data_IF_154474155900
#
_entry.id   IF_154474155900
#
_cell.length_a   1.000
_cell.length_b   1.000
_cell.length_c   1.000
_cell.angle_alpha   90.00
_cell.angle_beta   90.00
_cell.angle_gamma   90.00
#
_symmetry.space_group_name_H-M   'P 1'
#
loop_
_entity.id
_entity.type
_entity.pdbx_description
1 polymer ?
#
# COMPACT_ATOMS: atom_id res chain seq x y z
N UNK A 1 -9.70 12.70 16.94
CA UNK A 1 -9.77 14.42 16.78
C UNK A 1 -8.73 14.56 15.23
N UNK A 2 -9.20 15.36 14.29
CA UNK A 2 -8.08 15.12 13.48
C UNK A 2 -7.24 16.54 13.37
N UNK A 3 -6.28 16.41 13.37
CA UNK A 3 -5.01 17.22 13.98
C UNK A 3 -5.20 18.92 13.02
N UNK A 4 -5.66 19.97 13.56
CA UNK A 4 -5.47 21.04 13.10
C UNK A 4 -4.90 21.25 11.56
N UNK A 5 -3.27 20.91 12.54
CA UNK A 5 -2.32 21.12 11.01
C UNK A 5 -2.75 20.53 9.58
N UNK A 6 -3.39 19.24 9.71
CA UNK A 6 -4.36 18.54 8.48
C UNK A 6 -5.47 19.23 7.97
N UNK A 7 -5.93 20.00 8.83
CA UNK A 7 -7.36 21.01 8.54
C UNK A 7 -7.36 22.11 7.62
N UNK A 8 -5.75 23.18 7.94
CA UNK A 8 -5.44 23.68 7.25
C UNK A 8 -4.71 24.13 5.98
N UNK A 9 -4.21 22.85 6.09
CA UNK A 9 -2.91 22.70 5.06
C UNK A 9 -3.81 22.51 3.46
N UNK A 10 -3.18 23.32 2.37
CA UNK A 10 -3.52 23.52 0.73
C UNK A 10 -3.20 21.80 0.72
N UNK A 11 -1.80 21.14 0.90
CA UNK A 11 -1.47 19.75 1.36
C UNK A 11 -1.25 18.84 1.79
N UNK A 12 -0.75 17.52 2.01
CA UNK A 12 -0.10 16.89 3.10
C UNK A 12 0.81 16.97 2.58
N UNK A 13 1.83 17.28 3.67
CA UNK A 13 3.01 17.17 3.78
C UNK A 13 3.76 15.38 4.06
N UNK A 14 4.33 14.71 3.62
CA UNK A 14 4.46 13.44 3.09
C UNK A 14 5.37 13.49 4.41
N UNK A 15 5.40 12.11 4.91
CA UNK A 15 6.17 11.60 6.77
C UNK A 15 5.75 12.79 7.92
N UNK A 16 4.40 13.38 7.45
CA UNK A 16 4.08 14.10 8.90
C UNK A 16 3.09 13.30 9.74
N UNK A 17 2.88 13.64 10.56
CA UNK A 17 1.71 11.96 11.84
C UNK A 17 0.69 12.63 11.58
N UNK A 18 -0.27 11.84 11.28
CA UNK A 18 -1.79 12.06 11.24
C UNK A 18 -2.65 11.74 12.19
N UNK A 19 -2.05 12.12 13.19
CA UNK A 19 -2.93 11.80 14.38
C UNK A 19 -3.16 10.16 15.10
N UNK A 20 -2.77 9.34 14.14
CA UNK A 20 -2.80 7.99 14.99
C UNK A 20 -1.36 7.33 14.91
N UNK A 21 -1.04 6.87 16.03
CA UNK A 21 0.65 6.33 16.23
C UNK A 21 0.85 5.47 15.21
N UNK A 22 1.99 5.55 14.32
CA UNK A 22 2.70 4.93 13.54
C UNK A 22 2.15 4.84 12.30
N UNK A 23 1.05 5.74 11.63
CA UNK A 23 0.55 6.11 10.54
C UNK A 23 0.64 7.56 10.13
N UNK A 24 1.95 7.27 9.08
CA UNK A 24 2.30 8.78 8.53
C UNK A 24 1.51 9.39 7.04
N UNK A 25 1.81 10.53 6.87
CA UNK A 25 0.90 10.48 5.68
C UNK A 25 1.88 10.14 4.39
N UNK A 26 1.11 9.92 3.41
CA UNK A 26 1.69 9.54 2.02
C UNK A 26 2.00 9.94 1.27
N UNK A 27 3.42 9.94 0.46
CA UNK A 27 3.76 10.71 -0.66
C UNK A 27 2.33 10.77 -1.62
N UNK A 28 1.70 9.55 -2.43
CA UNK A 28 1.29 9.32 -3.44
C UNK A 28 -0.01 8.13 -3.54
N UNK A 29 -0.94 8.54 -2.37
CA UNK A 29 -2.05 7.59 -1.91
C UNK A 29 -2.64 7.16 -2.79
N UNK A 30 -3.26 8.16 -3.77
CA UNK A 30 -3.40 7.86 -5.18
C UNK A 30 -3.37 6.69 -5.88
N UNK A 31 -2.09 6.69 -6.76
CA UNK A 31 -1.55 5.48 -7.54
C UNK A 31 -0.94 4.51 -6.54
N UNK A 32 -0.91 4.72 -5.26
CA UNK A 32 -0.73 3.51 -4.44
C UNK A 32 -1.88 2.31 -4.24
N UNK A 33 -3.18 3.49 -4.38
CA UNK A 33 -4.27 2.39 -3.71
C UNK A 33 -4.86 2.12 -5.07
N UNK A 34 -4.76 2.43 -6.60
CA UNK A 34 -4.82 2.65 -7.67
C UNK A 34 -4.06 0.90 -8.16
N UNK A 35 -2.82 0.76 -7.70
CA UNK A 35 -2.01 -0.16 -7.64
C UNK A 35 -2.52 -1.48 -6.86
N UNK A 36 -2.69 -0.90 -5.38
CA UNK A 36 -3.06 -2.38 -4.30
C UNK A 36 -4.81 -2.86 -4.87
N UNK A 37 -5.15 -2.04 -5.42
CA UNK A 37 -6.67 -2.18 -5.78
C UNK A 37 -6.76 -3.57 -7.10
N UNK A 38 -5.97 -3.14 -8.06
CA UNK A 38 -5.44 -3.10 -9.41
C UNK A 38 -4.78 -4.75 -9.02
N UNK A 39 -4.16 -4.53 -8.16
CA UNK A 39 -2.95 -6.47 -8.01
C UNK A 39 -4.28 -7.06 -7.13
N UNK A 40 -5.25 -6.59 -6.28
CA UNK A 40 -6.31 -7.40 -5.79
C UNK A 40 -6.74 -8.10 -6.75
N UNK A 41 -7.64 -7.09 -7.63
CA UNK A 41 -8.36 -7.78 -8.72
C UNK A 41 -7.74 -8.82 -9.26
N UNK A 42 -6.44 -8.75 -9.94
CA UNK A 42 -5.60 -9.52 -10.51
C UNK A 42 -6.02 -11.19 -9.61
N UNK A 43 -5.11 -10.91 -8.71
CA UNK A 43 -4.90 -11.97 -7.70
C UNK A 43 -5.96 -12.60 -7.83
N UNK A 44 -7.38 -11.91 -7.23
CA UNK A 44 -8.57 -12.48 -7.35
C UNK A 44 -9.12 -14.01 -8.25
N UNK A 45 -8.67 -13.64 -9.35
CA UNK A 45 -8.74 -14.59 -10.53
C UNK A 45 -8.30 -16.06 -10.13
N UNK A 46 -7.56 -16.09 -9.13
CA UNK A 46 -7.01 -17.39 -9.29
C UNK A 46 -8.68 -18.44 -8.08
N UNK A 47 -9.27 -17.37 -7.44
CA UNK A 47 -10.35 -17.90 -6.44
C UNK A 47 -11.55 -18.19 -7.35
N UNK A 48 -12.37 -19.40 -7.23
CA UNK A 48 -13.35 -19.74 -7.78
C UNK A 48 -14.75 -18.40 -7.53
N UNK A 49 -15.16 -17.83 -9.07
CA UNK A 49 -16.32 -16.95 -8.82
C UNK A 49 -17.74 -17.40 -8.22
N UNK A 50 -17.82 -18.98 -7.71
CA UNK A 50 -18.98 -18.61 -6.86
C UNK A 50 -18.59 -18.44 -5.49
N UNK A 51 -17.52 -18.42 -5.20
CA UNK A 51 -17.16 -18.11 -3.59
C UNK A 51 -17.09 -16.83 -3.45
N UNK A 52 -17.94 -16.67 -2.00
CA UNK A 52 -18.78 -15.39 -1.73
C UNK A 52 -17.82 -14.50 -1.40
N UNK A 53 -16.56 -15.12 -0.71
CA UNK A 53 -15.52 -13.90 -0.81
C UNK A 53 -14.72 -13.12 -1.69
N UNK A 54 -14.79 -14.00 -3.19
CA UNK A 54 -14.37 -13.45 -3.91
C UNK A 54 -15.40 -12.01 -4.28
N UNK A 55 -16.81 -12.72 -4.43
CA UNK A 55 -17.79 -11.52 -4.98
C UNK A 55 -17.72 -10.73 -3.75
N UNK A 56 -17.32 -10.38 -2.61
CA UNK A 56 -17.85 -9.68 -1.53
C UNK A 56 -16.53 -8.71 -1.78
N UNK A 57 -15.26 -9.26 -2.23
CA UNK A 57 -14.07 -8.60 -2.47
C UNK A 57 -13.75 -8.26 -3.26
N UNK A 58 -14.73 -8.38 -5.07
CA UNK A 58 -14.53 -7.63 -5.72
C UNK A 58 -15.29 -6.67 -5.82
N UNK A 59 -16.89 -6.72 -5.20
CA UNK A 59 -17.76 -5.67 -5.30
C UNK A 59 -17.08 -4.58 -4.78
N UNK A 60 -16.55 -4.20 -3.22
CA UNK A 60 -16.06 -3.57 -2.90
C UNK A 60 -14.80 -3.16 -3.06
N UNK A 61 -13.30 -3.43 -3.75
CA UNK A 61 -12.82 -3.01 -4.61
C UNK A 61 -12.82 -1.65 -5.49
N UNK A 62 -13.69 -2.79 -6.43
CA UNK A 62 -14.32 -2.16 -7.81
C UNK A 62 -14.68 -0.80 -7.31
N UNK A 63 -15.74 -0.95 -6.22
CA UNK A 63 -16.46 0.26 -5.70
C UNK A 63 -15.84 1.63 -5.14
N UNK A 64 -14.27 1.32 -4.20
CA UNK A 64 -13.25 1.65 -4.09
C UNK A 64 -12.32 2.37 -5.06
N UNK A 65 -12.19 1.98 -5.87
CA UNK A 65 -11.15 2.21 -7.12
C UNK A 65 -11.94 2.94 -7.88
N UNK A 66 -13.39 2.52 -8.43
CA UNK A 66 -14.14 3.59 -8.78
C UNK A 66 -14.34 5.17 -8.34
N UNK A 67 -14.24 5.12 -6.53
CA UNK A 67 -14.42 6.55 -6.52
C UNK A 67 -12.85 7.39 -6.61
N UNK A 68 -11.42 6.46 -6.14
CA UNK A 68 -10.53 6.91 -6.07
C UNK A 68 -9.95 7.62 -7.59
N UNK A 69 -10.47 6.43 -8.62
CA UNK A 69 -10.05 7.24 -10.13
C UNK A 69 -10.70 8.38 -10.47
N UNK A 70 -11.75 9.10 -9.61
CA UNK A 70 -12.52 10.14 -9.81
C UNK A 70 -11.77 11.77 -9.52
N UNK A 71 -10.85 11.32 -8.42
CA UNK A 71 -10.02 12.57 -7.76
C UNK A 71 -8.68 12.54 -8.53
N UNK A 72 -8.40 13.28 -9.89
CA UNK A 72 -7.47 13.32 -10.37
C UNK A 72 -6.66 14.81 -9.60
N UNK A 73 -5.24 14.45 -9.31
CA UNK A 73 -4.52 15.91 -8.99
C UNK A 73 -4.21 16.88 -10.11
N UNK A 74 -4.12 18.30 -9.71
CA UNK A 74 -3.62 19.34 -10.75
C UNK A 74 -2.18 18.98 -11.20
N UNK A 75 -2.23 19.21 -12.49
CA UNK A 75 -1.18 19.01 -13.52
C UNK A 75 -0.82 17.53 -13.46
N UNK A 76 -1.53 16.39 -13.32
CA UNK A 76 -1.42 15.09 -13.51
C UNK A 76 -0.70 14.50 -14.97
N UNK A 77 -2.08 15.49 -16.13
CA UNK A 77 -1.39 15.05 -17.01
C UNK A 77 -0.52 15.53 -17.96
N UNK A 78 -0.08 16.66 -17.29
CA UNK A 78 1.84 16.90 -17.91
C UNK A 78 2.94 16.52 -17.34
N UNK A 79 2.33 15.32 -16.15
CA UNK A 79 3.28 14.65 -15.38
C UNK A 79 3.23 13.23 -15.64
N UNK A 80 1.79 12.62 -16.42
CA UNK A 80 1.75 11.71 -17.13
C UNK A 80 2.68 11.08 -18.07
N UNK A 81 2.52 12.50 -19.33
CA UNK A 81 3.72 12.54 -20.21
C UNK A 81 4.75 12.46 -20.53
N UNK A 82 5.49 13.08 -19.15
CA UNK A 82 6.33 13.29 -18.96
C UNK A 82 6.89 11.55 -18.06
N UNK A 83 6.23 11.01 -17.62
CA UNK A 83 6.44 10.19 -17.24
C UNK A 83 6.52 8.89 -17.76
N UNK A 84 5.91 8.57 -18.93
CA UNK A 84 5.90 8.07 -20.47
C UNK A 84 6.84 8.42 -21.39
N UNK A 85 7.32 9.71 -21.28
CA UNK A 85 8.34 9.47 -22.42
C UNK A 85 9.74 9.67 -21.19
N UNK A 86 9.85 9.25 -20.09
CA UNK A 86 10.98 8.96 -19.25
C UNK A 86 10.66 7.36 -19.46
N UNK A 87 9.45 6.71 -19.56
CA UNK A 87 9.33 4.77 -19.31
C UNK A 87 9.93 4.50 -20.97
N UNK A 88 9.79 5.49 -21.98
CA UNK A 88 10.40 4.64 -23.41
C UNK A 88 11.45 5.39 -23.40
N UNK A 89 12.11 6.65 -22.87
CA UNK A 89 13.52 6.47 -23.11
C UNK A 89 14.47 5.48 -22.19
N UNK A 90 13.73 4.92 -20.84
CA UNK A 90 14.27 4.12 -20.69
C UNK A 90 13.68 2.64 -20.49
N UNK A 91 13.86 1.64 -20.95
CA UNK A 91 12.54 0.21 -21.02
C UNK A 91 13.04 -0.42 -20.41
N UNK A 92 14.86 -0.54 -20.47
CA UNK A 92 15.40 -1.93 -19.63
C UNK A 92 15.40 -1.75 -17.94
N UNK A 93 15.19 -0.60 -17.48
CA UNK A 93 15.72 -0.16 -16.47
C UNK A 93 14.06 -0.24 -15.37
N UNK A 94 12.81 -0.31 -16.57
CA UNK A 94 11.17 -0.31 -16.22
C UNK A 94 11.26 -1.73 -16.10
N UNK A 95 11.72 -2.90 -16.46
CA UNK A 95 11.88 -4.09 -17.02
C UNK A 95 12.33 -5.07 -15.49
N UNK A 96 13.45 -4.79 -15.38
CA UNK A 96 14.17 -5.59 -14.14
C UNK A 96 13.84 -4.91 -12.76
N UNK A 97 12.80 -4.45 -12.69
CA UNK A 97 12.25 -3.90 -11.15
C UNK A 97 12.14 -4.58 -9.95
N UNK A 98 12.38 -5.95 -10.39
CA UNK A 98 12.06 -7.49 -9.47
C UNK A 98 13.34 -7.80 -8.90
N UNK A 99 14.38 -7.53 -8.87
CA UNK A 99 15.37 -8.19 -8.67
C UNK A 99 17.07 -7.53 -8.09
N UNK A 100 16.50 -6.27 -7.88
CA UNK A 100 17.76 -4.99 -7.14
C UNK A 100 17.11 -5.74 -5.52
N UNK A 101 19.00 -5.96 -4.92
CA UNK A 101 18.93 -6.27 -3.50
C UNK A 101 18.96 -4.89 -3.16
N UNK A 102 19.27 -3.58 -3.15
CA UNK A 102 19.64 -2.66 -2.51
C UNK A 102 18.71 -1.90 -1.87
N UNK A 103 17.20 -2.59 -1.97
CA UNK A 103 15.78 -1.70 -1.03
C UNK A 103 15.39 -0.81 -1.95
N UNK A 104 15.91 0.05 -2.56
CA UNK A 104 15.52 1.17 -3.57
C UNK A 104 15.28 1.08 -4.92
N UNK A 105 14.29 -0.29 -4.90
CA UNK A 105 13.58 -0.84 -6.26
C UNK A 105 12.57 -0.12 -5.90
N UNK A 106 12.03 0.74 -7.19
CA UNK A 106 10.87 0.65 -7.82
C UNK A 106 10.40 -0.19 -8.39
N UNK A 107 9.17 -1.24 -7.92
CA UNK A 107 8.15 -2.11 -8.48
C UNK A 107 7.42 -1.82 -9.24
N UNK A 108 7.56 -1.78 -10.89
CA UNK A 108 7.10 -1.81 -11.84
C UNK A 108 5.48 -2.70 -11.89
N UNK A 109 4.22 -2.44 -11.95
CA UNK A 109 3.49 -3.36 -12.37
C UNK A 109 2.66 -3.46 -13.48
N UNK A 110 2.46 -3.80 -13.75
CA UNK A 110 1.58 -3.95 -15.39
C UNK A 110 -0.08 -4.32 -14.84
N UNK A 111 -0.41 -3.50 -15.24
CA UNK A 111 -2.41 -4.28 -15.26
C UNK A 111 -2.80 -3.66 -16.23
N UNK A 112 -3.14 -4.74 -17.26
CA UNK A 112 -3.77 -4.43 -18.55
C UNK A 112 -2.44 -3.38 -19.30
N UNK A 113 -3.38 -1.76 -19.35
CA UNK A 113 -2.77 -1.14 -20.65
C UNK A 113 -2.12 -0.05 -19.25
N UNK A 114 -2.26 -0.44 -18.46
CA UNK A 114 -1.64 0.78 -16.88
C UNK A 114 -0.26 0.42 -16.19
N UNK A 115 0.63 0.97 -16.41
CA UNK A 115 1.81 0.79 -15.66
C UNK A 115 2.03 1.53 -14.31
N UNK A 116 1.99 1.00 -13.23
CA UNK A 116 2.27 1.26 -11.69
C UNK A 116 3.62 1.39 -11.32
N UNK A 117 4.47 2.37 -11.21
CA UNK A 117 5.48 2.36 -10.46
C UNK A 117 5.85 2.88 -8.89
N UNK A 118 6.02 1.50 -8.37
CA UNK A 118 5.87 1.92 -6.60
C UNK A 118 7.59 1.90 -6.25
N UNK A 119 7.98 2.96 -6.10
CA UNK A 119 9.39 3.03 -5.33
C UNK A 119 9.35 3.35 -3.74
N UNK A 120 10.18 2.55 -3.48
CA UNK A 120 10.15 2.36 -2.02
C UNK A 120 11.69 3.58 -1.83
N UNK A 121 11.17 4.60 -1.28
CA UNK A 121 12.54 5.79 -0.71
C UNK A 121 13.09 5.19 0.42
N UNK A 122 14.44 5.09 0.95
CA UNK A 122 14.73 5.43 2.52
C UNK A 122 15.47 6.67 1.77
N UNK A 123 14.72 7.46 3.58
CA UNK A 123 15.63 8.52 3.29
C UNK A 123 16.82 8.39 4.62
N UNK A 124 17.91 8.76 4.10
CA UNK A 124 19.41 8.52 4.86
C UNK A 124 18.96 9.76 6.48
N UNK A 125 18.61 9.49 7.63
CA UNK A 125 18.54 9.87 8.44
C UNK A 125 16.79 10.00 9.26
N UNK A 126 16.08 9.08 8.81
CA UNK A 126 14.79 9.16 8.81
C UNK A 126 14.60 8.27 9.88
N UNK A 127 14.19 8.75 10.97
CA UNK A 127 13.86 8.09 12.55
C UNK A 127 12.92 6.95 11.89
N UNK A 128 11.85 6.90 11.22
CA UNK A 128 11.15 5.74 11.22
C UNK A 128 11.63 4.49 10.60
N UNK A 129 12.67 4.84 10.13
CA UNK A 129 13.43 3.39 9.69
C UNK A 129 14.49 3.51 10.38
N UNK A 130 14.85 4.09 10.87
CA UNK A 130 16.45 3.99 11.34
C UNK A 130 16.16 3.08 12.90
N UNK A 131 16.33 1.70 12.78
CA UNK A 131 16.79 0.99 14.18
C UNK A 131 17.44 1.48 15.06
N UNK A 132 17.03 1.73 15.91
CA UNK A 132 18.32 1.87 17.14
C UNK A 132 19.01 0.82 17.25
N UNK A 133 20.43 1.16 17.18
CA UNK A 133 21.80 0.26 17.12
C UNK A 133 21.93 -0.21 18.02
N UNK A 134 21.46 -0.12 19.51
CA UNK A 134 21.29 -0.49 20.86
C UNK A 134 22.51 0.46 21.48
N UNK A 135 23.99 0.98 21.09
CA UNK A 135 24.82 1.45 21.44
C UNK A 135 24.85 3.03 21.55
N UNK A 136 24.82 3.50 23.14
CA UNK A 136 25.39 4.68 23.10
C UNK A 136 26.92 4.96 23.29
N UNK A 137 27.99 5.81 22.42
CA UNK A 137 28.90 5.41 22.49
C UNK A 137 30.17 5.95 23.70
N UNK A 138 29.60 5.82 24.49
CA UNK A 138 30.52 5.51 26.01
C UNK A 138 30.99 4.64 26.37
N UNK A 139 32.23 4.30 25.54
CA UNK A 139 33.46 3.52 26.31
C UNK A 139 33.61 2.38 25.60
N UNK A 140 34.12 2.30 24.46
CA UNK A 140 34.52 1.18 23.31
C UNK A 140 35.13 1.92 22.12
N UNK A 141 36.37 1.92 22.05
CA UNK A 141 36.91 2.16 20.97
C UNK A 141 36.99 0.96 20.12
N UNK A 142 36.04 0.13 19.66
CA UNK A 142 36.19 -0.66 18.76
C UNK A 142 35.93 -0.29 17.20
N UNK A 143 36.54 0.27 16.24
CA UNK A 143 36.41 0.29 14.86
C UNK A 143 35.02 -0.50 14.20
N UNK A 144 34.15 0.13 14.30
CA UNK A 144 33.36 -0.35 13.57
C UNK A 144 33.12 -0.97 12.21
N UNK A 145 33.50 -1.76 11.88
CA UNK A 145 33.58 -2.10 10.28
C UNK A 145 32.36 -1.93 9.46
N UNK A 146 32.05 -0.99 8.97
CA UNK A 146 30.69 -1.01 8.31
C UNK A 146 31.45 -1.35 6.71
N UNK A 147 30.59 -2.69 6.53
CA UNK A 147 30.67 -3.09 5.17
C UNK A 147 30.78 -2.33 4.08
N UNK A 148 31.90 -2.44 3.43
CA UNK A 148 31.78 -1.31 2.37
C UNK A 148 31.04 -2.05 1.45
N UNK A 149 29.94 -0.84 1.45
CA UNK A 149 28.81 -1.02 0.38
C UNK A 149 29.28 -0.79 -1.05
N UNK A 150 29.26 -1.65 -1.85
CA UNK A 150 30.18 -1.17 -2.94
C UNK A 150 29.26 -0.38 -3.91
N UNK A 151 29.89 0.54 -3.87
CA UNK A 151 29.22 1.93 -4.73
C UNK A 151 29.15 1.31 -6.09
N UNK A 152 28.04 0.10 -6.47
CA UNK A 152 27.61 0.46 -8.24
C UNK A 152 27.48 1.39 -8.74
N UNK A 153 28.08 1.96 -9.70
CA UNK A 153 27.37 3.45 -10.27
C UNK A 153 26.40 3.32 -11.04
N UNK A 154 25.85 2.30 -10.48
CA UNK A 154 24.48 3.18 -11.24
C UNK A 154 23.94 3.79 -11.23
N UNK A 155 23.62 4.75 -12.70
CA UNK A 155 23.43 6.26 -12.08
C UNK A 155 21.76 5.86 -12.01
N UNK A 156 21.55 6.24 -10.73
CA UNK A 156 19.99 6.14 -9.90
C UNK A 156 19.09 7.38 -10.69
N UNK A 157 18.32 6.76 -11.35
CA UNK A 157 16.95 7.18 -11.98
C UNK A 157 16.44 7.87 -11.27
N UNK A 158 16.50 8.92 -11.32
CA UNK A 158 15.28 10.29 -10.39
C UNK A 158 13.97 9.92 -10.61
N UNK A 159 13.18 8.99 -10.36
CA UNK A 159 11.94 8.96 -10.55
C UNK A 159 11.09 10.38 -9.39
N UNK A 160 9.98 10.86 -10.70
CA UNK A 160 9.49 12.05 -9.93
C UNK A 160 7.99 11.46 -9.90
N UNK A 161 7.83 11.43 -8.93
CA UNK A 161 6.12 11.16 -7.94
C UNK A 161 4.85 11.95 -8.50
N UNK A 162 4.16 11.56 -8.58
CA UNK A 162 2.69 11.95 -8.67
C UNK A 162 2.30 12.98 -7.70
N UNK A 163 2.19 14.26 -8.96
CA UNK A 163 1.51 15.39 -7.92
C UNK A 163 0.78 15.06 -6.84
N UNK A 164 0.71 15.85 -5.66
CA UNK A 164 -0.02 15.70 -4.78
C UNK A 164 -1.47 16.08 -4.61
N UNK A 165 -2.50 15.40 -4.22
CA UNK A 165 -4.03 15.89 -4.12
C UNK A 165 -3.91 16.84 -2.95
N UNK A 166 -5.05 17.50 -3.38
CA UNK A 166 -5.17 19.02 -2.22
C UNK A 166 -5.89 18.00 -1.10
N UNK A 167 -5.48 18.92 0.03
CA UNK A 167 -6.04 18.42 1.93
C UNK A 167 -7.39 18.61 1.36
N UNK A 168 -8.23 19.05 0.53
CA UNK A 168 -9.94 19.03 0.16
C UNK A 168 -9.85 17.96 -0.73
N UNK A 169 -9.34 17.55 -1.80
CA UNK A 169 -9.41 16.76 -2.83
C UNK A 169 -9.49 14.86 -1.60
N UNK A 170 -8.59 15.33 -0.51
CA UNK A 170 -8.45 14.23 -0.05
C UNK A 170 -9.79 13.88 1.10
N UNK A 171 -9.79 15.16 1.93
CA UNK A 171 -10.70 15.02 2.54
C UNK A 171 -12.32 14.70 2.22
N UNK A 172 -12.43 14.88 1.19
CA UNK A 172 -13.83 14.37 0.23
C UNK A 172 -14.02 12.92 -0.16
N UNK A 173 -12.84 12.66 -0.82
CA UNK A 173 -12.63 11.14 -0.86
C UNK A 173 -12.21 10.09 0.25
N UNK A 174 -12.01 11.10 1.46
CA UNK A 174 -12.02 9.91 2.80
C UNK A 174 -13.50 9.86 3.43
N UNK A 175 -14.29 11.35 3.08
CA UNK A 175 -15.86 11.28 3.63
C UNK A 175 -16.46 10.07 2.52
N UNK A 176 -16.65 10.06 1.16
CA UNK A 176 -16.63 9.07 0.55
C UNK A 176 -16.36 7.51 0.32
N UNK A 177 -15.40 7.50 1.18
CA UNK A 177 -14.70 5.99 1.33
C UNK A 177 -15.68 5.51 2.83
N UNK A 178 -15.52 6.93 3.55
CA UNK A 178 -16.11 6.20 4.88
C UNK A 178 -15.78 5.09 5.78
N UNK A 179 -14.24 4.88 5.33
CA UNK A 179 -13.39 4.01 6.05
C UNK A 179 -12.65 4.64 6.44
N UNK A 180 -12.26 6.12 7.32
CA UNK A 180 -11.51 6.43 7.95
C UNK A 180 -10.59 6.88 7.61
N UNK A 181 -9.13 7.76 7.72
CA UNK A 181 -8.10 8.38 6.48
C UNK A 181 -7.21 7.38 5.65
N UNK A 182 -7.10 8.37 4.65
CA UNK A 182 -6.69 7.46 3.35
C UNK A 182 -5.94 6.76 3.61
N UNK A 183 -4.66 6.84 4.47
CA UNK A 183 -3.37 5.97 4.88
C UNK A 183 -4.39 5.16 5.46
N UNK A 184 -4.94 4.74 6.38
CA UNK A 184 -5.28 3.35 7.09
C UNK A 184 -6.09 2.45 5.79
N UNK A 185 -6.91 3.42 4.85
CA UNK A 185 -7.40 2.50 3.49
C UNK A 185 -6.23 1.74 2.99
N UNK A 186 -5.19 2.42 2.71
CA UNK A 186 -4.06 1.66 1.99
C UNK A 186 -3.63 0.45 2.99
N UNK A 187 -3.75 0.69 4.42
CA UNK A 187 -3.05 -0.27 5.12
C UNK A 187 -4.00 -1.64 5.02
N UNK A 188 -5.03 -1.44 5.15
CA UNK A 188 -6.24 -2.38 5.27
C UNK A 188 -6.43 -2.77 3.43
N UNK A 189 -6.03 -2.22 2.54
CA UNK A 189 -5.63 -2.76 1.17
C UNK A 189 -4.72 -4.05 1.18
N UNK A 190 -3.46 -3.44 1.66
CA UNK A 190 -2.13 -4.41 1.83
C UNK A 190 -2.25 -5.41 2.56
N UNK A 191 -3.29 -5.25 3.86
CA UNK A 191 -3.37 -6.51 4.81
C UNK A 191 -4.72 -7.12 3.47
N UNK A 192 -5.44 -6.98 2.86
CA UNK A 192 -6.22 -7.33 2.14
C UNK A 192 -5.82 -8.07 1.05
N UNK A 193 -4.66 -8.06 0.45
CA UNK A 193 -3.39 -8.70 -0.31
C UNK A 193 -2.77 -10.04 0.18
N UNK A 194 -2.56 -9.62 1.55
CA UNK A 194 -2.09 -10.59 1.97
C UNK A 194 -2.85 -11.80 2.56
N UNK A 195 -4.26 -11.19 2.80
CA UNK A 195 -5.51 -12.36 3.13
C UNK A 195 -5.99 -13.28 2.01
N UNK A 196 -5.86 -12.33 0.94
CA UNK A 196 -5.63 -13.47 -0.44
C UNK A 196 -5.03 -14.58 -0.44
N UNK A 197 -3.63 -14.29 -0.05
CA UNK A 197 -2.45 -15.33 -0.07
C UNK A 197 -3.50 -16.44 1.21
N UNK A 198 -3.60 -15.93 2.03
CA UNK A 198 -3.86 -16.85 3.25
C UNK A 198 -5.35 -17.53 3.10
N UNK A 199 -6.09 -16.94 2.29
CA UNK A 199 -7.94 -17.54 1.68
C UNK A 199 -7.43 -18.37 0.68
N UNK A 200 -6.40 -18.20 -0.05
CA UNK A 200 -6.19 -19.06 -0.97
C UNK A 200 -5.14 -20.25 -0.95
N UNK A 201 -4.61 -20.74 0.40
CA UNK A 201 -3.79 -21.95 1.20
C UNK A 201 -5.44 -22.45 1.94
N UNK A 202 -5.98 -21.46 2.16
CA UNK A 202 -6.89 -22.78 3.19
C UNK A 202 -8.25 -22.89 2.36
N UNK A 203 -8.38 -22.49 1.29
CA UNK A 203 -9.58 -23.01 0.09
C UNK A 203 -11.39 -22.97 1.60
N UNK A 204 -10.98 -21.59 1.58
CA UNK A 204 -12.08 -21.32 2.61
C UNK A 204 -13.92 -21.11 2.01
N UNK A 205 -13.90 -21.44 0.23
CA UNK A 205 -14.57 -21.53 -0.41
C UNK A 205 -15.08 -22.93 0.22
N UNK A 206 -14.62 -24.06 0.14
CA UNK A 206 -15.05 -25.21 0.18
C UNK A 206 -15.73 -25.63 1.62
N UNK A 207 -16.28 -26.90 1.32
CA UNK A 207 -17.47 -27.22 2.59
C UNK A 207 -16.84 -27.48 3.90
N UNK A 208 -17.82 -27.51 4.97
CA UNK A 208 -16.84 -27.39 6.13
C UNK A 208 -16.08 -28.99 6.25
N UNK A 209 -14.86 -28.74 6.45
CA UNK A 209 -13.91 -30.05 6.67
C UNK A 209 -14.59 -31.26 7.46
N UNK A 210 -15.16 -30.63 8.94
CA UNK A 210 -15.75 -31.32 10.21
C UNK A 210 -16.98 -31.05 10.34
N UNK A 211 -18.07 -31.34 10.22
CA UNK A 211 -19.63 -30.86 10.75
C UNK A 211 -19.20 -31.22 12.93
N UNK A 212 -19.93 -30.30 13.40
CA UNK A 212 -19.36 -30.37 14.41
C UNK A 212 -20.80 -31.71 15.29
N UNK A 213 -20.33 -31.66 16.05
CA UNK A 213 -21.21 -32.77 17.28
C UNK A 213 -22.65 -32.31 17.65
N UNK A 214 -23.42 -33.77 17.50
CA UNK A 214 -24.46 -32.64 17.84
C UNK A 214 -24.69 -32.33 19.38
N UNK A 215 -25.39 -31.14 19.61
CA UNK A 215 -24.71 -30.56 21.13
C UNK A 215 -24.12 -30.10 21.17
N UNK A 216 -22.69 -29.56 20.02
CA UNK A 216 -21.69 -28.50 20.25
C UNK A 216 -22.08 -27.46 20.71
N UNK A 217 -23.10 -26.74 19.84
CA UNK A 217 -23.61 -25.29 19.85
C UNK A 217 -24.81 -24.99 20.66
N UNK A 218 -25.17 -25.76 21.17
CA UNK A 218 -26.42 -26.03 22.16
C UNK A 218 -26.49 -25.48 23.36
N UNK A 219 -26.54 -24.31 23.40
CA UNK A 219 -26.13 -23.82 25.42
C UNK A 219 -27.15 -23.40 25.78
N UNK A 220 -27.24 -23.32 27.34
CA UNK A 220 -28.49 -23.04 27.96
C UNK A 220 -29.83 -22.56 27.53
N UNK A 221 -30.29 -22.98 26.76
CA UNK A 221 -31.54 -23.13 26.68
C UNK A 221 -32.43 -22.83 27.63
N UNK A 222 -33.44 -21.81 28.11
CA UNK A 222 -34.27 -22.06 29.35
C UNK A 222 -35.66 -22.83 28.62
N UNK A 223 -35.28 -24.15 28.94
CA UNK A 223 -36.57 -24.77 29.05
C UNK A 223 -37.72 -23.88 29.83
N UNK A 224 -38.78 -23.60 28.70
CA UNK A 224 -39.88 -23.16 29.74
C UNK A 224 -40.97 -24.28 30.11
N UNK A 225 -40.68 -24.22 30.83
CA UNK A 225 -41.78 -25.09 31.95
C UNK A 225 -42.99 -24.78 31.67
#
# INVERSE_FOLDING_TARGET
MRPTLRALANYLEPGTPTGLTGLWTHKTPRSTLLYLYSTTLNRLQSIPETSLYRQSVEATTKHRMSLVEKFTPPGYEEWAVKAKELMRKNPHQFEAASDRVDGSGARTFKFGNRIFVVGREHEAGDIRLEEWNGENELGRNDEVIEPAAEHFKDEKLVWEDEPQLTADQVKELEQQLGAGLIEEVIEVAEGELQLIETMEKAQVWDNLEEQPAQGQWTYFERSSS
#
